data_IF_355178736669
#
_entry.id   IF_355178736669
#
_cell.length_a   1.000
_cell.length_b   1.000
_cell.length_c   1.000
_cell.angle_alpha   90.00
_cell.angle_beta   90.00
_cell.angle_gamma   90.00
#
_symmetry.space_group_name_H-M   'P 1'
#
loop_
_entity.id
_entity.type
_entity.pdbx_description
1 polymer ?
#
# COMPACT_ATOMS: atom_id res chain seq x y z
N UNK A 1 -8.12 -7.86 -13.24
CA UNK A 1 -6.99 -6.29 -13.24
C UNK A 1 -8.44 -5.43 -13.35
N UNK A 2 -7.97 -3.78 -13.48
CA UNK A 2 -8.68 -3.15 -13.63
C UNK A 2 -8.68 -2.30 -14.91
N UNK A 3 -9.51 -1.94 -15.79
CA UNK A 3 -9.05 -0.73 -16.87
C UNK A 3 -8.60 0.53 -17.14
N UNK A 4 -7.58 0.74 -16.98
CA UNK A 4 -6.70 1.86 -17.13
C UNK A 4 -7.65 2.80 -17.92
N UNK A 5 -7.87 2.81 -19.25
CA UNK A 5 -8.76 3.82 -19.15
C UNK A 5 -10.06 4.17 -18.58
N UNK A 6 -10.55 3.44 -18.08
CA UNK A 6 -12.02 3.74 -17.30
C UNK A 6 -11.01 4.47 -15.68
N UNK A 7 -10.44 4.33 -15.14
CA UNK A 7 -9.39 4.98 -13.97
C UNK A 7 -9.33 6.31 -14.05
N UNK A 8 -8.93 6.32 -15.39
CA UNK A 8 -8.08 7.82 -16.34
C UNK A 8 -9.18 8.93 -16.44
N UNK A 9 -10.31 7.97 -16.97
CA UNK A 9 -11.47 9.17 -17.35
C UNK A 9 -12.51 9.15 -15.73
N UNK A 10 -12.08 8.78 -14.75
CA UNK A 10 -12.53 9.04 -13.59
C UNK A 10 -12.00 10.17 -12.60
N UNK A 11 -12.77 11.30 -12.91
CA UNK A 11 -12.28 12.46 -12.16
C UNK A 11 -11.83 12.12 -10.37
N UNK A 12 -11.97 11.29 -9.76
CA UNK A 12 -12.46 11.14 -8.46
C UNK A 12 -11.19 10.43 -8.59
N UNK A 13 -10.66 9.56 -8.77
CA UNK A 13 -9.61 9.11 -9.02
C UNK A 13 -8.04 9.10 -9.47
N UNK A 14 -7.22 8.80 -8.90
CA UNK A 14 -5.50 8.98 -9.47
C UNK A 14 -5.04 7.53 -9.39
N UNK A 15 -3.86 7.34 -10.25
CA UNK A 15 -3.00 6.20 -10.48
C UNK A 15 -1.78 6.52 -9.73
N UNK A 16 -1.48 5.54 -8.30
CA UNK A 16 -0.48 6.32 -8.04
C UNK A 16 0.98 5.59 -8.18
N UNK A 17 0.44 4.21 -8.67
CA UNK A 17 1.43 3.21 -9.46
C UNK A 17 0.92 2.94 -10.72
N UNK A 18 1.95 2.60 -11.81
CA UNK A 18 1.67 1.53 -12.74
C UNK A 18 3.27 0.98 -13.53
N UNK A 19 2.67 -0.44 -14.08
CA UNK A 19 3.71 -0.31 -14.83
C UNK A 19 3.21 -1.23 -16.13
N UNK A 20 4.43 -1.32 -17.08
CA UNK A 20 3.65 -1.35 -18.55
C UNK A 20 3.32 -2.79 -19.00
N UNK A 21 3.61 -3.93 -17.85
CA UNK A 21 2.85 -5.26 -17.78
C UNK A 21 2.04 -5.56 -16.89
N UNK A 22 2.18 -4.81 -15.63
CA UNK A 22 0.60 -5.21 -14.72
C UNK A 22 -0.48 -4.02 -14.89
N UNK A 23 -0.11 -2.86 -15.53
CA UNK A 23 -1.16 -1.70 -15.51
C UNK A 23 -1.05 -1.19 -14.04
N UNK A 24 -2.28 0.00 -14.02
CA UNK A 24 -2.47 0.37 -12.48
C UNK A 24 -1.94 -0.51 -10.97
N UNK A 25 -1.42 -0.30 -10.38
CA UNK A 25 -1.10 -1.10 -9.11
C UNK A 25 -1.61 -0.51 -7.59
N UNK A 26 -1.32 0.57 -7.98
CA UNK A 26 -2.05 1.29 -6.60
C UNK A 26 -3.50 2.41 -7.38
N UNK A 27 -4.14 2.98 -6.70
CA UNK A 27 -4.94 3.87 -6.97
C UNK A 27 -5.44 4.49 -5.74
N UNK A 28 -5.97 5.57 -6.02
CA UNK A 28 -6.38 6.46 -4.77
C UNK A 28 -7.29 7.46 -5.27
N UNK A 29 -8.84 7.48 -4.15
CA UNK A 29 -9.02 9.11 -4.25
C UNK A 29 -8.71 10.05 -4.36
N UNK A 30 -9.17 11.37 -4.70
CA UNK A 30 -8.19 12.51 -4.96
C UNK A 30 -7.59 12.87 -3.73
N UNK A 31 -8.31 12.94 -2.89
CA UNK A 31 -8.78 13.16 -1.39
C UNK A 31 -7.95 12.18 -0.43
N UNK A 32 -7.62 10.99 -1.17
CA UNK A 32 -6.90 9.96 -0.32
C UNK A 32 -7.59 9.36 0.73
N UNK A 33 -8.84 9.46 0.51
CA UNK A 33 -10.22 8.86 1.72
C UNK A 33 -10.30 7.22 1.27
N UNK A 34 -9.83 6.62 0.07
CA UNK A 34 -10.23 5.21 -0.13
C UNK A 34 -8.38 5.32 -0.50
N UNK A 35 -7.96 4.05 -0.52
CA UNK A 35 -6.98 3.24 -1.39
C UNK A 35 -7.00 2.39 -1.88
N UNK A 36 -7.16 1.98 -3.24
CA UNK A 36 -7.09 0.59 -3.64
C UNK A 36 -5.65 -0.28 -3.92
N UNK A 37 -5.35 -0.84 -3.29
CA UNK A 37 -4.53 -1.56 -3.81
C UNK A 37 -4.33 -3.06 -4.45
N UNK A 38 -3.61 -3.04 -6.21
CA UNK A 38 -4.23 -3.98 -6.84
C UNK A 38 -3.05 -5.26 -6.69
N UNK A 39 -1.87 -5.09 -6.18
CA UNK A 39 -1.33 -6.39 -5.77
C UNK A 39 -1.23 -6.35 -4.31
N UNK A 40 -0.70 -7.47 -4.06
CA UNK A 40 -0.34 -7.98 -2.58
C UNK A 40 0.79 -7.23 -2.08
N UNK A 41 0.68 -6.42 -1.82
CA UNK A 41 1.81 -5.17 -1.24
C UNK A 41 2.28 -6.38 0.44
N UNK A 42 1.41 -6.84 0.97
CA UNK A 42 1.52 -7.46 2.36
C UNK A 42 2.48 -8.80 2.42
N UNK A 43 2.64 -9.41 1.26
CA UNK A 43 2.89 -10.63 0.69
C UNK A 43 4.38 -10.58 1.41
N UNK A 44 5.34 -11.58 2.34
CA UNK A 44 6.08 -12.05 2.44
C UNK A 44 6.74 -12.39 1.48
N UNK A 45 7.60 -12.84 1.79
CA UNK A 45 9.22 -13.13 0.87
C UNK A 45 8.52 -14.14 -0.08
N UNK A 46 8.13 -15.52 0.84
CA UNK A 46 8.09 -16.87 0.37
C UNK A 46 6.60 -16.84 -0.10
N UNK A 47 5.70 -16.06 -0.03
CA UNK A 47 3.94 -16.27 -0.12
C UNK A 47 3.81 -16.72 -1.35
N UNK A 48 4.41 -15.66 -2.66
CA UNK A 48 4.06 -16.41 -4.42
C UNK A 48 4.51 -17.72 -3.98
N UNK A 49 5.69 -17.85 -3.96
CA UNK A 49 6.35 -19.23 -4.46
C UNK A 49 5.14 -20.11 -4.05
N UNK A 50 4.66 -20.33 -2.07
CA UNK A 50 4.11 -21.05 -1.72
C UNK A 50 2.83 -21.41 -2.34
N UNK A 51 1.94 -20.72 -2.77
CA UNK A 51 1.15 -20.29 -3.35
C UNK A 51 1.31 -21.11 -5.02
N UNK A 52 2.21 -20.50 -5.49
CA UNK A 52 2.48 -21.21 -7.10
C UNK A 52 2.55 -22.52 -6.83
N UNK A 53 2.95 -23.02 -6.12
CA UNK A 53 3.24 -24.62 -5.46
C UNK A 53 2.11 -25.54 -5.03
N UNK A 54 1.50 -24.90 -4.45
CA UNK A 54 0.39 -25.11 -3.90
C UNK A 54 -1.24 -25.40 -4.80
N UNK A 55 -0.87 -24.67 -5.79
CA UNK A 55 -1.85 -24.55 -7.06
C UNK A 55 -0.72 -25.14 -7.93
N UNK A 56 0.04 -25.62 -8.03
CA UNK A 56 0.45 -26.97 -8.75
C UNK A 56 -0.16 -28.25 -8.58
N UNK A 57 0.30 -28.02 -7.33
CA UNK A 57 0.44 -29.19 -6.58
C UNK A 57 -1.00 -29.93 -6.56
N UNK A 58 -2.15 -29.04 -6.92
CA UNK A 58 -3.44 -29.14 -7.01
C UNK A 58 -4.14 -29.63 -8.34
N UNK A 59 -2.91 -30.04 -9.10
CA UNK A 59 -3.04 -29.99 -10.73
C UNK A 59 -3.56 -28.70 -11.58
N UNK A 60 -3.93 -27.78 -11.28
CA UNK A 60 -4.27 -26.72 -11.51
C UNK A 60 -3.03 -26.26 -13.18
N UNK A 61 -3.83 -26.48 -13.82
CA UNK A 61 -3.10 -26.30 -15.88
C UNK A 61 -3.01 -25.11 -16.31
N UNK A 62 -3.42 -24.04 -15.69
CA UNK A 62 -3.66 -22.78 -16.11
C UNK A 62 -2.77 -21.70 -15.02
N UNK A 63 -2.33 -22.21 -13.85
CA UNK A 63 -1.49 -20.98 -12.78
C UNK A 63 0.11 -20.51 -14.03
N UNK A 64 -0.15 -19.09 -13.89
CA UNK A 64 0.87 -18.02 -14.88
C UNK A 64 2.14 -18.38 -13.76
N UNK A 65 3.44 -19.05 -14.41
CA UNK A 65 4.82 -18.71 -13.74
C UNK A 65 4.59 -16.76 -12.95
N UNK A 66 5.10 -17.31 -11.86
CA UNK A 66 6.02 -15.83 -11.29
C UNK A 66 7.22 -14.99 -11.81
N UNK A 67 6.46 -14.49 -12.93
CA UNK A 67 7.66 -13.59 -13.42
C UNK A 67 8.56 -12.31 -12.87
N UNK A 68 9.67 -12.30 -13.10
CA UNK A 68 10.30 -11.34 -11.91
C UNK A 68 10.72 -11.77 -10.74
N UNK A 69 10.00 -12.60 -10.32
CA UNK A 69 9.98 -13.04 -9.01
C UNK A 69 10.92 -13.99 -8.30
N UNK A 70 11.39 -14.30 -9.18
CA UNK A 70 13.11 -15.35 -8.90
C UNK A 70 14.31 -14.60 -9.73
N UNK A 71 15.19 -14.63 -9.42
CA UNK A 71 16.36 -14.48 -10.15
C UNK A 71 16.57 -15.38 -11.28
N UNK A 72 16.45 -13.83 -12.60
CA UNK A 72 16.79 -14.93 -13.81
C UNK A 72 15.37 -15.95 -13.78
N UNK A 73 14.23 -15.69 -13.14
CA UNK A 73 13.31 -16.83 -13.25
C UNK A 73 13.57 -18.17 -12.88
N UNK A 74 14.65 -18.37 -12.11
CA UNK A 74 15.01 -19.21 -11.95
C UNK A 74 14.09 -20.04 -10.46
N UNK A 75 13.37 -20.99 -10.02
CA UNK A 75 12.43 -21.09 -9.48
C UNK A 75 13.67 -21.97 -8.00
N UNK A 76 14.79 -22.06 -8.13
CA UNK A 76 15.79 -22.78 -7.47
C UNK A 76 16.39 -21.85 -6.73
N UNK A 77 16.26 -20.62 -7.45
CA UNK A 77 17.23 -19.34 -6.44
C UNK A 77 16.02 -18.82 -5.81
N UNK A 78 16.91 -17.84 -4.55
CA UNK A 78 16.00 -17.39 -3.33
C UNK A 78 15.47 -16.13 -3.95
N UNK A 79 13.69 -16.23 -4.04
CA UNK A 79 13.42 -14.80 -4.53
C UNK A 79 13.62 -13.50 -4.26
N UNK A 80 13.18 -12.32 -4.86
CA UNK A 80 13.57 -11.32 -4.95
C UNK A 80 12.28 -10.64 -3.67
N UNK A 81 12.83 -9.74 -3.28
CA UNK A 81 12.38 -9.55 -2.04
C UNK A 81 12.43 -8.03 -2.19
N UNK A 82 12.05 -7.04 -3.02
CA UNK A 82 12.39 -5.40 -2.83
C UNK A 82 11.23 -5.19 -2.57
N UNK A 83 10.11 -5.33 -2.65
CA UNK A 83 8.97 -4.76 -2.31
C UNK A 83 8.55 -4.12 -0.43
N UNK A 84 9.14 -4.90 0.55
CA UNK A 84 9.14 -4.31 1.86
C UNK A 84 9.14 -3.39 2.13
N UNK A 85 9.79 -2.89 1.98
CA UNK A 85 10.65 -1.68 2.30
C UNK A 85 9.37 -0.23 1.68
N UNK A 86 8.55 -0.53 0.25
CA UNK A 86 8.11 0.25 0.14
C UNK A 86 6.49 -0.19 0.51
N UNK A 87 6.18 -1.41 0.66
CA UNK A 87 4.83 -1.80 1.58
C UNK A 87 4.84 -0.90 2.86
N UNK A 88 5.94 -1.12 3.44
CA UNK A 88 6.01 -0.53 4.60
C UNK A 88 5.33 1.45 4.34
N UNK A 89 6.28 1.46 3.89
CA UNK A 89 6.80 3.30 3.92
C UNK A 89 5.03 3.09 3.12
N UNK A 90 4.14 2.87 2.23
CA UNK A 90 2.69 2.89 1.83
C UNK A 90 1.77 3.03 2.95
N UNK A 91 2.02 1.69 3.42
CA UNK A 91 0.88 1.80 5.04
C UNK A 91 1.06 3.00 5.95
N UNK A 92 1.99 3.04 6.17
CA UNK A 92 2.25 4.06 7.27
C UNK A 92 2.03 5.32 7.29
N UNK A 93 2.51 5.71 5.39
CA UNK A 93 2.13 7.35 5.49
C UNK A 93 0.70 7.48 5.02
N UNK A 94 -0.10 6.06 4.50
CA UNK A 94 -1.50 6.40 4.52
C UNK A 94 -2.14 6.03 5.97
N UNK A 95 -1.95 5.05 6.80
CA UNK A 95 -2.41 5.33 8.02
C UNK A 95 -2.15 6.56 8.96
N UNK A 96 -0.79 7.15 8.28
CA UNK A 96 -0.65 8.52 9.51
C UNK A 96 -1.55 9.56 8.54
N UNK A 97 -1.72 9.66 7.44
CA UNK A 97 -2.87 10.37 6.27
C UNK A 97 -4.11 10.24 7.34
N UNK A 98 -4.86 8.97 7.22
CA UNK A 98 -5.92 9.06 7.98
C UNK A 98 -6.32 8.96 9.04
N UNK A 99 -5.17 8.82 9.88
CA UNK A 99 -4.67 9.46 11.34
C UNK A 99 -5.04 11.27 11.50
N UNK A 100 -4.44 11.80 10.64
CA UNK A 100 -4.25 13.53 10.80
C UNK A 100 -5.96 13.77 10.28
N UNK A 101 -6.31 13.03 9.21
CA UNK A 101 -7.64 13.55 8.53
C UNK A 101 -8.98 13.37 9.34
N UNK A 102 -8.92 12.08 10.21
CA UNK A 102 -9.76 11.82 10.38
C UNK A 102 -10.58 12.52 11.89
N UNK A 103 -11.82 13.33 11.95
CA UNK A 103 -12.00 13.61 12.93
C UNK A 103 -12.59 12.99 14.41
N UNK A 104 -11.80 12.46 14.96
CA UNK A 104 -12.18 11.56 16.13
C UNK A 104 -12.21 12.11 17.69
N UNK A 105 -12.04 11.87 18.63
CA UNK A 105 -12.47 12.34 19.93
C UNK A 105 -11.56 11.11 20.77
N UNK A 106 -10.11 11.41 21.19
CA UNK A 106 -9.67 10.47 22.13
C UNK A 106 -10.05 9.88 23.36
N UNK A 107 -10.89 11.59 24.18
CA UNK A 107 -10.81 11.00 25.57
C UNK A 107 -12.44 10.37 25.38
N UNK A 108 -12.89 9.53 24.27
CA UNK A 108 -13.98 8.95 24.65
C UNK A 108 -13.54 7.52 24.56
N UNK A 109 -12.00 7.47 24.52
CA UNK A 109 -11.53 5.99 24.59
C UNK A 109 -11.40 5.51 25.98
N UNK A 110 -12.12 4.55 26.00
CA UNK A 110 -12.37 3.60 27.74
C UNK A 110 -10.64 3.44 28.07
N UNK A 111 -9.80 3.22 27.31
CA UNK A 111 -8.46 2.61 28.06
C UNK A 111 -8.10 4.43 28.46
N UNK A 112 -7.97 5.38 27.51
CA UNK A 112 -7.72 7.02 27.76
C UNK A 112 -8.41 7.43 29.17
N UNK A 113 -9.61 7.22 29.59
CA UNK A 113 -10.09 7.34 30.59
C UNK A 113 -9.96 6.92 31.91
N UNK A 114 -9.23 5.76 31.56
CA UNK A 114 -8.84 4.77 32.56
C UNK A 114 -7.53 5.15 33.08
N UNK A 115 -6.49 6.13 32.39
CA UNK A 115 -5.52 6.59 32.30
C UNK A 115 -5.45 7.95 33.13
N UNK A 116 -6.62 8.41 32.91
CA UNK A 116 -7.04 10.01 33.47
C UNK A 116 -7.49 9.53 34.33
N UNK A 117 -7.95 8.39 35.11
CA UNK A 117 -8.27 8.31 36.39
C UNK A 117 -7.71 7.47 37.10
N UNK A 118 -6.15 7.39 36.85
CA UNK A 118 -4.95 7.03 37.28
C UNK A 118 -3.88 8.44 37.77
N UNK A 119 -4.66 9.47 36.91
CA UNK A 119 -3.23 10.59 37.60
C UNK A 119 -2.25 10.44 36.54
N UNK A 120 -2.18 9.57 35.54
CA UNK A 120 -0.93 9.56 34.38
C UNK A 120 -1.34 10.28 33.10
N UNK A 121 -1.11 11.73 33.44
CA UNK A 121 -1.98 12.56 32.17
C UNK A 121 -0.54 12.84 31.83
N UNK A 122 -0.65 12.34 30.58
CA UNK A 122 0.59 12.11 29.21
C UNK A 122 -0.74 13.10 28.53
N UNK A 123 -0.17 14.26 28.46
CA UNK A 123 -1.39 14.55 27.47
C UNK A 123 -0.61 14.63 26.05
N UNK A 124 -1.27 13.79 25.17
CA UNK A 124 -0.29 14.18 23.97
C UNK A 124 -1.41 15.18 23.32
N UNK A 125 -0.77 16.44 23.14
CA UNK A 125 -1.02 17.51 22.72
C UNK A 125 -1.57 17.56 21.06
N UNK A 126 -2.19 17.42 20.84
CA UNK A 126 -2.68 17.26 19.00
C UNK A 126 -2.40 18.62 18.94
N UNK A 127 -1.28 18.99 18.05
CA UNK A 127 -1.51 20.27 17.19
C UNK A 127 -2.06 19.98 16.07
N UNK A 128 -3.24 20.73 15.98
CA UNK A 128 -3.98 20.97 14.66
C UNK A 128 -3.26 21.61 13.71
N UNK A 129 -2.46 20.81 12.80
CA UNK A 129 -1.48 20.95 11.79
C UNK A 129 -2.45 20.63 10.54
N UNK A 130 -2.40 21.59 9.28
CA UNK A 130 -3.32 20.95 8.29
C UNK A 130 -2.78 19.88 8.00
N UNK A 131 -3.60 18.76 7.29
CA UNK A 131 -3.08 17.81 6.28
C UNK A 131 -2.01 18.02 5.65
N UNK A 132 -0.93 17.30 6.11
CA UNK A 132 0.43 17.56 4.63
C UNK A 132 0.05 16.88 3.57
N UNK A 133 -0.43 17.34 2.58
CA UNK A 133 -0.49 16.40 1.46
C UNK A 133 1.02 16.49 0.90
N UNK A 134 1.88 16.87 1.35
CA UNK A 134 3.26 16.23 0.97
C UNK A 134 4.17 14.95 1.66
N UNK A 135 3.17 14.10 2.67
CA UNK A 135 3.16 12.94 2.60
C UNK A 135 3.18 12.24 1.82
N UNK A 136 2.58 12.30 0.73
CA UNK A 136 1.94 11.39 -0.61
C UNK A 136 2.79 12.29 -1.67
N UNK A 137 3.35 13.51 -1.59
CA UNK A 137 4.55 13.96 -2.73
C UNK A 137 5.13 13.49 -3.48
N UNK A 138 6.34 12.25 -3.09
CA UNK A 138 7.13 11.61 -3.46
C UNK A 138 6.28 11.06 -4.53
N UNK A 139 5.68 10.20 -4.72
CA UNK A 139 4.47 9.41 -5.42
C UNK A 139 3.38 10.17 -6.47
N UNK A 140 3.36 11.64 -6.10
CA UNK A 140 2.44 12.34 -6.80
C UNK A 140 3.33 13.87 -7.79
N UNK A 141 4.72 13.69 -8.03
CA UNK A 141 5.40 15.09 -8.19
C UNK A 141 5.84 15.02 -9.41
N UNK A 142 6.71 13.75 -9.93
CA UNK A 142 6.69 12.97 -11.36
C UNK A 142 6.11 12.33 -12.05
N UNK A 143 4.77 12.69 -12.83
CA UNK A 143 4.11 12.22 -13.92
C UNK A 143 4.80 11.40 -14.30
N UNK A 144 5.19 10.06 -14.76
CA UNK A 144 5.99 9.25 -15.07
C UNK A 144 7.20 9.05 -15.06
N UNK A 145 8.48 8.75 -13.60
CA UNK A 145 8.97 7.89 -13.79
C UNK A 145 9.24 7.28 -14.74
N UNK A 146 9.43 7.30 -16.00
CA UNK A 146 10.47 5.96 -16.37
C UNK A 146 11.98 5.94 -15.77
N UNK A 147 11.44 4.85 -15.48
CA UNK A 147 12.87 3.76 -14.89
C UNK A 147 13.36 3.73 -15.83
N UNK A 148 14.55 4.34 -16.73
CA UNK A 148 15.82 3.78 -17.56
C UNK A 148 16.31 3.21 -16.62
N UNK A 149 16.94 1.77 -17.34
CA UNK A 149 17.82 1.04 -17.34
C UNK A 149 19.04 0.97 -16.45
#
# INVERSE_FOLDING_TARGET
GVNENEVRANHDLQILTWGPQSGPGLIATRDFSEVFALGHWEYGKYTLAEEYERDMKKGMTNVPFPENYFPHDDPQLEPVFAWRAHANLLWRNWLNWVYQTTPYDLSEVPQLRAQKRLGTDRSIRHQPGSPRVDAFAPFVRDGYGVIHD
#
